data_IF_862635540336
#
_entry.id   IF_862635540336
#
_cell.length_a   1.000
_cell.length_b   1.000
_cell.length_c   1.000
_cell.angle_alpha   90.00
_cell.angle_beta   90.00
_cell.angle_gamma   90.00
#
_symmetry.space_group_name_H-M   'P 1'
#
loop_
_entity.id
_entity.type
_entity.pdbx_description
1 polymer ?
#
# COMPACT_ATOMS: atom_id res chain seq x y z
N UNK A 1 -1.05 3.39 3.35
CA UNK A 1 0.36 3.40 3.80
C UNK A 1 1.61 3.68 3.17
N UNK A 2 2.17 4.66 3.26
CA UNK A 2 3.62 5.41 2.39
C UNK A 2 4.89 4.95 2.54
N UNK A 3 4.56 3.42 3.13
CA UNK A 3 6.31 2.62 3.26
C UNK A 3 6.76 2.82 1.75
N UNK A 4 8.40 2.99 1.74
CA UNK A 4 9.28 2.83 0.15
C UNK A 4 9.67 1.62 0.26
N UNK A 5 9.71 0.27 -0.51
CA UNK A 5 10.34 -0.62 -0.68
C UNK A 5 12.05 -0.36 -1.36
N UNK A 6 12.67 -1.01 -1.02
CA UNK A 6 14.28 0.14 -1.71
C UNK A 6 14.85 -1.72 -1.98
N UNK A 7 15.92 -1.74 -2.92
CA UNK A 7 16.69 -2.61 -3.17
C UNK A 7 18.20 -1.62 -2.90
N UNK A 8 18.94 -3.08 -1.70
CA UNK A 8 19.90 -2.04 -1.63
C UNK A 8 20.81 -3.51 -1.38
N UNK A 9 22.65 -3.13 -1.40
CA UNK A 9 23.30 -4.44 -0.77
C UNK A 9 24.63 -3.88 0.41
N UNK A 10 24.75 -5.07 1.20
CA UNK A 10 25.20 -4.62 2.67
C UNK A 10 26.64 -3.79 2.19
N UNK A 11 26.99 -2.72 2.90
CA UNK A 11 28.78 -2.30 2.50
C UNK A 11 29.67 -3.34 3.41
N UNK A 12 28.90 -3.78 4.23
CA UNK A 12 29.53 -4.79 5.44
C UNK A 12 29.87 -6.33 4.19
N UNK A 13 31.08 -6.34 4.40
CA UNK A 13 31.76 -7.61 3.48
C UNK A 13 31.37 -8.81 4.41
N UNK A 14 30.96 -8.99 4.97
CA UNK A 14 30.88 -9.84 6.22
C UNK A 14 29.17 -10.68 5.63
N UNK A 15 28.62 -9.34 5.54
CA UNK A 15 26.89 -9.69 5.53
C UNK A 15 26.50 -9.44 3.82
N UNK A 16 27.41 -9.51 2.72
CA UNK A 16 27.48 -9.36 1.31
C UNK A 16 26.74 -10.45 1.23
N UNK A 17 25.70 -10.56 0.80
CA UNK A 17 24.73 -11.76 0.13
C UNK A 17 23.66 -11.04 -1.03
N UNK A 18 24.52 -10.49 -1.56
CA UNK A 18 23.88 -10.31 -3.14
C UNK A 18 22.97 -8.93 -2.90
N UNK A 19 22.11 -8.53 -3.92
CA UNK A 19 21.20 -7.72 -3.37
C UNK A 19 20.18 -8.09 -2.56
N UNK A 20 19.65 -7.57 -1.65
CA UNK A 20 18.40 -7.30 -0.66
C UNK A 20 17.49 -6.56 -1.07
N UNK A 21 15.75 -7.18 -0.26
CA UNK A 21 15.04 -6.01 -0.22
C UNK A 21 14.50 -5.60 1.24
N UNK A 22 14.08 -4.29 1.16
CA UNK A 22 13.97 -3.94 2.79
C UNK A 22 13.23 -2.86 2.89
N UNK A 23 13.51 -1.87 3.88
CA UNK A 23 13.24 -0.24 3.98
C UNK A 23 14.67 0.18 4.73
N UNK A 24 13.96 1.93 4.33
CA UNK A 24 15.32 2.63 4.95
C UNK A 24 14.77 2.95 6.29
N UNK A 25 15.14 2.72 7.13
CA UNK A 25 14.72 3.08 8.70
C UNK A 25 14.40 4.49 8.92
N UNK A 26 15.24 5.30 8.58
CA UNK A 26 14.98 6.71 8.76
C UNK A 26 13.78 7.16 7.90
N UNK A 27 13.57 6.48 6.75
CA UNK A 27 12.31 6.86 6.13
C UNK A 27 10.95 6.47 6.73
N UNK A 28 10.85 5.32 7.38
CA UNK A 28 10.00 4.46 8.66
C UNK A 28 9.77 5.05 9.42
N UNK A 29 11.37 5.53 10.23
CA UNK A 29 10.66 6.45 11.26
C UNK A 29 9.69 7.83 11.12
N UNK A 30 9.81 8.53 10.58
CA UNK A 30 8.74 9.50 9.99
C UNK A 30 7.35 9.10 9.76
N UNK A 31 7.26 7.93 9.72
CA UNK A 31 6.07 7.66 9.91
C UNK A 31 5.43 6.62 10.52
N UNK A 32 6.29 5.63 11.11
CA UNK A 32 5.79 5.01 11.67
C UNK A 32 7.16 4.66 12.81
N UNK A 33 7.54 5.67 13.56
CA UNK A 33 8.24 5.75 14.59
C UNK A 33 8.08 4.48 15.65
N UNK A 34 7.18 3.72 15.76
CA UNK A 34 7.10 2.64 16.71
C UNK A 34 7.49 1.09 16.28
N UNK A 35 7.79 1.54 15.21
CA UNK A 35 8.73 -0.40 14.62
C UNK A 35 10.25 0.04 14.55
N UNK A 36 10.42 1.21 15.04
CA UNK A 36 11.55 1.46 15.14
C UNK A 36 12.36 1.10 16.02
N UNK A 37 13.51 -0.14 16.13
CA UNK A 37 14.35 -0.56 17.24
C UNK A 37 15.52 0.61 17.93
N UNK A 38 15.60 0.23 19.07
CA UNK A 38 16.52 1.59 19.48
C UNK A 38 17.83 1.45 18.94
N UNK A 39 18.67 2.61 18.66
CA UNK A 39 20.03 2.95 17.95
C UNK A 39 20.36 1.76 18.91
N UNK A 40 21.62 1.17 17.68
CA UNK A 40 22.52 0.95 18.22
C UNK A 40 23.99 1.14 17.27
N UNK A 41 25.22 0.69 17.99
CA UNK A 41 26.26 0.95 17.60
C UNK A 41 26.60 0.11 16.97
N UNK A 42 26.99 -0.22 15.81
CA UNK A 42 27.46 -1.35 15.23
C UNK A 42 29.01 -0.95 14.72
N UNK A 43 30.11 -2.44 13.96
CA UNK A 43 30.79 -1.96 13.40
C UNK A 43 30.80 -2.42 12.03
N UNK A 44 31.28 -2.14 11.00
CA UNK A 44 31.59 -2.87 9.50
C UNK A 44 32.56 -3.71 8.84
N UNK A 45 32.77 -4.32 8.42
CA UNK A 45 33.97 -4.75 7.25
C UNK A 45 33.92 -4.31 6.56
N UNK A 46 34.78 -3.50 5.68
CA UNK A 46 34.75 -2.99 4.49
C UNK A 46 35.96 -3.67 3.69
N UNK A 47 35.99 -4.39 2.32
CA UNK A 47 36.06 -4.58 1.31
C UNK A 47 37.85 -4.92 1.56
N UNK A 48 38.26 -4.09 1.89
CA UNK A 48 39.79 -4.08 2.21
C UNK A 48 40.40 -4.30 3.68
N UNK A 49 39.13 -4.93 4.34
CA UNK A 49 39.59 -5.36 5.59
C UNK A 49 39.71 -4.44 6.47
N UNK A 50 39.66 -3.36 6.14
CA UNK A 50 39.16 -2.07 7.32
C UNK A 50 38.10 -2.39 8.42
N UNK A 51 38.38 -1.77 8.96
CA UNK A 51 36.77 -1.74 10.60
C UNK A 51 36.33 -0.28 10.49
N UNK A 52 34.56 0.19 9.80
CA UNK A 52 34.25 1.58 10.52
C UNK A 52 33.43 1.20 11.35
N UNK A 53 33.36 2.14 12.74
CA UNK A 53 32.43 1.94 13.68
C UNK A 53 31.28 3.18 13.48
N UNK A 54 29.92 2.93 13.38
CA UNK A 54 28.66 3.47 13.10
C UNK A 54 27.93 3.44 13.88
N UNK A 55 27.59 4.59 14.80
CA UNK A 55 27.22 5.07 15.91
C UNK A 55 25.51 5.02 15.89
N UNK A 56 25.00 4.82 16.64
CA UNK A 56 23.40 4.84 16.68
C UNK A 56 22.56 4.39 15.32
N UNK A 57 23.17 3.18 15.03
CA UNK A 57 22.58 2.43 13.83
C UNK A 57 21.15 2.36 13.87
N UNK A 58 19.84 2.77 12.95
CA UNK A 58 18.75 2.08 13.28
C UNK A 58 17.88 1.22 12.31
N UNK A 59 17.06 0.70 13.18
CA UNK A 59 16.62 -0.78 12.85
C UNK A 59 15.35 -0.56 12.43
N UNK A 60 14.61 -1.78 11.53
CA UNK A 60 13.32 -1.55 11.76
C UNK A 60 12.73 -3.18 12.19
N UNK A 61 11.86 -3.10 13.07
CA UNK A 61 11.38 -3.99 13.92
C UNK A 61 10.61 -5.06 12.84
N UNK A 62 10.65 -5.34 11.58
CA UNK A 62 9.58 -6.07 11.07
C UNK A 62 8.51 -7.05 11.39
N UNK A 63 8.95 -7.96 12.78
CA UNK A 63 7.85 -8.29 13.47
C UNK A 63 7.04 -7.12 14.08
N UNK A 64 7.18 -5.93 14.07
CA UNK A 64 6.41 -4.84 15.02
C UNK A 64 5.05 -4.39 13.33
N UNK A 65 5.79 -4.73 12.61
CA UNK A 65 4.82 -4.23 11.29
C UNK A 65 3.66 -5.04 11.45
N UNK A 66 3.73 -6.23 11.46
CA UNK A 66 2.53 -7.44 11.54
C UNK A 66 1.03 -6.63 11.94
N UNK A 67 1.24 -5.68 13.11
CA UNK A 67 -0.17 -5.16 13.58
C UNK A 67 -0.42 -4.06 12.78
N UNK A 68 0.26 -2.55 12.59
CA UNK A 68 -0.21 -1.92 11.43
C UNK A 68 -0.47 -2.42 10.13
N UNK A 69 -0.43 -3.58 9.73
CA UNK A 69 -0.69 -4.42 8.66
C UNK A 69 -1.66 -5.20 8.56
N UNK A 70 -2.09 -5.80 9.63
CA UNK A 70 -3.73 -6.58 10.02
C UNK A 70 -4.76 -5.17 9.98
N UNK A 71 -4.41 -3.98 10.74
CA UNK A 71 -5.08 -3.05 10.49
C UNK A 71 -5.38 -2.56 8.96
N UNK A 72 -4.11 -2.24 8.48
CA UNK A 72 -4.03 -1.67 6.77
C UNK A 72 -5.11 -2.15 6.01
N UNK A 73 -5.17 -4.14 5.99
CA UNK A 73 -6.02 -5.04 5.40
C UNK A 73 -7.29 -4.79 5.87
N UNK A 74 -7.67 -4.95 7.31
CA UNK A 74 -9.16 -4.61 7.50
C UNK A 74 -9.70 -3.11 7.27
N UNK A 75 -9.00 -2.01 6.79
CA UNK A 75 -9.55 -0.77 6.39
C UNK A 75 -9.31 -0.87 4.81
N UNK A 76 -8.78 -1.72 3.83
CA UNK A 76 -8.77 -1.95 2.69
C UNK A 76 -10.35 -2.87 2.57
N UNK A 77 -10.35 -3.52 2.96
CA UNK A 77 -11.48 -4.69 3.18
C UNK A 77 -12.89 -3.70 3.18
N UNK A 78 -12.48 -2.74 4.21
CA UNK A 78 -13.70 -1.72 4.52
C UNK A 78 -13.73 -1.04 3.56
N UNK A 79 -12.65 -0.17 2.86
CA UNK A 79 -13.12 0.78 1.41
C UNK A 79 -13.70 -0.26 0.11
N UNK A 80 -12.98 -1.12 0.44
CA UNK A 80 -13.29 -2.30 -0.87
C UNK A 80 -14.54 -2.57 -0.83
N UNK A 81 -15.11 -2.98 0.32
CA UNK A 81 -16.65 -3.36 0.58
C UNK A 81 -17.90 -2.43 0.56
N UNK A 82 -17.38 -1.06 0.76
CA UNK A 82 -17.72 0.53 0.89
C UNK A 82 -17.74 0.49 -1.57
N UNK A 83 -16.78 0.78 -1.80
CA UNK A 83 -16.57 0.44 -3.17
C UNK A 83 -17.79 -0.13 -4.02
N UNK A 84 -18.07 -1.76 -3.63
CA UNK A 84 -18.78 -3.01 -4.26
C UNK A 84 -20.43 -2.08 -3.88
N UNK A 85 -20.65 -1.73 -2.63
CA UNK A 85 -22.30 -1.11 -2.53
C UNK A 85 -22.47 -0.08 -3.28
N UNK A 86 -21.78 1.07 -3.27
CA UNK A 86 -21.87 2.15 -4.34
C UNK A 86 -21.60 1.57 -5.51
N UNK A 87 -20.86 0.98 -6.08
CA UNK A 87 -20.89 0.35 -8.00
C UNK A 87 -22.19 -0.46 -8.02
N UNK A 88 -22.66 -1.34 -7.12
CA UNK A 88 -23.79 -1.69 -7.26
C UNK A 88 -24.83 -1.09 -7.14
N UNK A 89 -25.15 -0.05 -6.15
CA UNK A 89 -26.34 1.02 -6.66
C UNK A 89 -26.18 2.19 -7.61
N UNK A 90 -24.72 2.13 -8.42
CA UNK A 90 -24.60 3.00 -9.25
C UNK A 90 -25.33 2.20 -10.48
N UNK A 91 -24.97 0.75 -10.37
CA UNK A 91 -25.57 -0.42 -11.50
C UNK A 91 -26.94 -0.19 -11.15
N UNK A 92 -27.63 -0.43 -10.21
CA UNK A 92 -29.11 -0.54 -10.09
C UNK A 92 -29.53 1.34 -10.53
N UNK A 93 -28.92 1.99 -10.47
CA UNK A 93 -29.62 3.12 -10.93
C UNK A 93 -29.48 3.42 -12.25
N UNK A 94 -28.68 2.67 -12.76
CA UNK A 94 -28.31 3.16 -14.79
C UNK A 94 -29.26 1.89 -15.20
N UNK A 95 -29.70 0.61 -14.59
CA UNK A 95 -30.90 0.12 -15.13
C UNK A 95 -32.09 0.64 -14.85
N UNK A 96 -32.62 0.93 -13.70
CA UNK A 96 -33.82 2.33 -13.58
C UNK A 96 -34.12 3.33 -14.93
N UNK A 97 -32.84 3.99 -15.13
CA UNK A 97 -32.60 4.95 -16.21
C UNK A 97 -32.53 4.47 -17.56
N UNK A 98 -32.53 3.25 -18.16
CA UNK A 98 -32.41 2.51 -19.39
C UNK A 98 -33.64 2.30 -19.51
N UNK A 99 -34.74 1.70 -18.03
CA UNK A 99 -35.92 1.33 -18.43
C UNK A 99 -36.69 2.31 -18.59
N UNK A 100 -36.41 3.53 -17.87
CA UNK A 100 -37.14 4.83 -18.43
C UNK A 100 -37.05 5.23 -19.42
N UNK A 101 -35.63 4.97 -19.93
CA UNK A 101 -35.43 5.65 -21.41
C UNK A 101 -36.44 4.55 -22.73
N UNK A 102 -36.07 3.28 -22.55
CA UNK A 102 -36.85 2.66 -23.04
C UNK A 102 -38.30 2.70 -23.13
N UNK A 103 -39.22 3.20 -22.41
CA UNK A 103 -40.77 3.21 -22.01
C UNK A 103 -41.16 4.33 -23.00
N UNK A 104 -40.30 5.71 -22.63
CA UNK A 104 -40.23 6.91 -23.28
C UNK A 104 -40.03 6.69 -24.72
N UNK A 105 -39.08 5.89 -25.06
CA UNK A 105 -38.96 5.64 -26.96
C UNK A 105 -40.48 4.96 -27.10
N UNK A 106 -41.14 4.09 -26.58
CA UNK A 106 -42.24 3.51 -27.24
C UNK A 106 -43.10 4.17 -27.19
N UNK A 107 -43.63 5.30 -25.80
CA UNK A 107 -44.57 6.32 -26.02
C UNK A 107 -44.54 7.29 -27.28
N UNK A 108 -43.02 7.61 -27.54
CA UNK A 108 -42.89 8.09 -28.35
C UNK A 108 -43.26 8.03 -29.96
N UNK A 109 -42.86 6.79 -30.41
CA UNK A 109 -43.44 5.64 -31.36
C UNK A 109 -44.69 5.30 -31.41
N UNK A 110 -45.50 5.16 -30.56
CA UNK A 110 -47.15 4.95 -30.31
C UNK A 110 -47.62 6.52 -30.99
N UNK A 111 -47.64 7.80 -30.46
CA UNK A 111 -47.63 9.14 -30.92
C UNK A 111 -47.17 9.48 -32.30
N UNK A 112 -45.99 8.86 -32.69
CA UNK A 112 -46.12 9.23 -34.15
C UNK A 112 -46.93 8.16 -35.46
N UNK A 113 -47.19 6.99 -34.68
CA UNK A 113 -48.40 6.40 -35.65
C UNK A 113 -49.59 5.98 -35.49
N UNK A 114 -49.70 7.09 -34.72
CA UNK A 114 -51.63 7.82 -34.86
C UNK A 114 -51.30 9.06 -35.27
N UNK A 115 -50.71 9.96 -36.15
CA UNK A 115 -50.95 10.55 -37.49
C UNK A 115 -50.96 10.11 -38.85
#
# INVERSE_FOLDING_TARGET
MKLRPVRFHWRDAERAQGEQLGLIAQEVEKILPEVIGDPIDSSITLPDGSREEIKGTLNVSYAALVVPLIKAVQELKSENDTLRAEQKAANDKDAVRDAAIEEMRQQLRALMTSQ
#
